data_IF_343744598640
#
_entry.id   IF_343744598640
#
_cell.length_a   1.000
_cell.length_b   1.000
_cell.length_c   1.000
_cell.angle_alpha   90.00
_cell.angle_beta   90.00
_cell.angle_gamma   90.00
#
_symmetry.space_group_name_H-M   'P 1'
#
loop_
_entity.id
_entity.type
_entity.pdbx_description
1 polymer ?
#
# COMPACT_ATOMS: atom_id res chain seq x y z
N UNK A 1 -4.66 -2.98 9.86
CA UNK A 1 -4.86 -3.67 8.02
C UNK A 1 -5.65 -1.64 7.64
N UNK A 2 -5.10 -1.70 6.49
CA UNK A 2 -5.26 -0.96 6.31
C UNK A 2 -6.95 -0.93 4.98
N UNK A 3 -8.26 -0.55 5.43
CA UNK A 3 -9.67 -0.72 4.72
C UNK A 3 -9.72 -0.53 3.32
N UNK A 4 -9.04 0.71 3.27
CA UNK A 4 -8.98 0.90 1.77
C UNK A 4 -8.20 0.11 0.70
N UNK A 5 -7.54 -1.14 1.18
CA UNK A 5 -6.54 -2.07 0.55
C UNK A 5 -7.38 -3.28 0.20
N UNK A 6 -8.29 -3.46 1.06
CA UNK A 6 -9.41 -4.42 1.41
C UNK A 6 -10.39 -3.92 0.46
N UNK A 7 -10.92 -2.88 0.28
CA UNK A 7 -12.18 -2.17 -0.67
C UNK A 7 -11.48 -2.20 -1.88
N UNK A 8 -10.17 -2.38 -2.61
CA UNK A 8 -9.72 -2.14 -3.72
C UNK A 8 -9.75 -3.74 -3.85
N UNK A 9 -9.10 -4.40 -3.04
CA UNK A 9 -8.79 -5.70 -3.60
C UNK A 9 -10.24 -6.32 -3.91
N UNK A 10 -11.69 -6.44 -3.01
CA UNK A 10 -12.76 -6.84 -3.36
C UNK A 10 -13.33 -6.07 -4.43
N UNK A 11 -12.80 -5.45 -5.43
CA UNK A 11 -13.39 -4.64 -6.90
C UNK A 11 -12.88 -5.55 -7.94
N UNK A 12 -11.57 -6.53 -7.65
CA UNK A 12 -10.77 -7.15 -8.48
C UNK A 12 -11.26 -8.80 -8.50
N UNK A 13 -11.06 -9.18 -7.04
CA UNK A 13 -11.37 -11.05 -7.18
C UNK A 13 -12.59 -10.70 -6.26
N UNK A 14 -13.49 -11.88 -6.37
CA UNK A 14 -14.29 -12.45 -5.67
C UNK A 14 -14.11 -12.93 -4.70
N UNK A 15 -13.89 -12.29 -3.18
CA UNK A 15 -13.93 -12.70 -1.87
C UNK A 15 -14.58 -12.82 -0.76
N UNK A 16 -14.81 -14.54 -0.55
CA UNK A 16 -16.18 -15.01 0.19
C UNK A 16 -15.31 -14.63 1.92
N UNK A 17 -14.37 -14.87 2.06
CA UNK A 17 -13.48 -14.95 3.36
C UNK A 17 -12.49 -13.79 3.80
N UNK A 18 -12.56 -13.23 4.68
CA UNK A 18 -11.60 -12.36 4.98
C UNK A 18 -11.34 -13.06 6.97
N UNK A 19 -9.93 -13.44 6.64
CA UNK A 19 -9.11 -13.77 7.58
C UNK A 19 -8.52 -12.71 8.46
N UNK A 20 -8.40 -12.21 10.06
CA UNK A 20 -8.22 -11.39 10.14
C UNK A 20 -7.20 -11.51 11.85
N UNK A 21 -6.02 -11.32 12.63
CA UNK A 21 -5.04 -11.65 13.38
C UNK A 21 -6.51 -10.78 14.43
N UNK A 22 -6.93 -11.54 15.25
CA UNK A 22 -7.75 -10.52 16.78
C UNK A 22 -6.35 -10.29 17.63
N UNK A 23 -5.61 -9.20 17.68
CA UNK A 23 -4.78 -8.51 18.60
C UNK A 23 -5.34 -8.66 19.75
N UNK A 24 -5.25 -8.72 21.06
CA UNK A 24 -5.60 -8.00 22.46
C UNK A 24 -4.15 -8.30 23.45
N UNK A 25 -3.77 -7.72 24.31
CA UNK A 25 -2.67 -7.42 24.93
C UNK A 25 -3.35 -8.04 26.78
N UNK A 26 -2.27 -8.39 26.68
CA UNK A 26 -3.04 -8.99 28.19
C UNK A 26 -2.31 -7.86 29.50
N UNK A 27 -3.35 -6.81 29.50
CA UNK A 27 -3.20 -5.65 30.36
C UNK A 27 -2.84 -6.26 31.92
N UNK A 28 -3.43 -7.16 32.67
CA UNK A 28 -3.33 -7.68 34.09
C UNK A 28 -2.07 -8.01 34.05
N UNK A 29 -1.23 -8.76 33.64
CA UNK A 29 0.09 -9.13 33.84
C UNK A 29 1.08 -8.70 33.14
N UNK A 30 0.66 -7.50 32.56
CA UNK A 30 1.78 -6.67 32.31
C UNK A 30 1.99 -4.92 32.70
N UNK A 31 3.44 -5.14 33.23
CA UNK A 31 3.39 -3.84 33.69
C UNK A 31 3.36 -2.48 33.18
N UNK A 32 3.56 -2.39 31.66
CA UNK A 32 2.97 -1.46 31.02
C UNK A 32 1.86 -1.91 30.03
N UNK A 33 1.01 -2.26 31.20
CA UNK A 33 -0.85 -2.94 30.51
C UNK A 33 -1.57 -1.48 30.58
N UNK A 34 -1.02 -0.50 31.09
CA UNK A 34 -1.87 1.17 31.62
C UNK A 34 -3.19 1.48 30.59
N UNK A 35 -2.26 1.24 29.25
CA UNK A 35 -3.18 1.79 27.91
C UNK A 35 -3.44 0.77 27.59
N UNK A 36 -4.75 1.32 26.48
CA UNK A 36 -4.58 0.11 25.42
C UNK A 36 -4.67 0.45 24.22
N UNK A 37 -3.94 -0.14 23.32
CA UNK A 37 -2.92 0.26 22.16
C UNK A 37 -4.33 1.11 20.70
N UNK A 38 -3.63 1.59 20.13
CA UNK A 38 -4.59 1.61 18.94
C UNK A 38 -4.99 0.58 17.88
N UNK A 39 -4.37 -0.21 17.68
CA UNK A 39 -4.93 -1.52 17.49
C UNK A 39 -6.02 -2.46 18.18
N UNK A 40 -5.99 -2.15 19.61
CA UNK A 40 -7.26 -2.83 19.81
C UNK A 40 -8.32 -1.89 20.11
N UNK A 41 -8.16 -0.89 20.23
CA UNK A 41 -9.08 0.19 20.00
C UNK A 41 -9.80 -0.06 18.84
N UNK A 42 -9.11 0.00 17.73
CA UNK A 42 -9.70 0.34 16.00
C UNK A 42 -9.95 -0.87 15.70
N UNK A 43 -9.65 -1.99 16.14
CA UNK A 43 -10.14 -3.56 15.32
C UNK A 43 -11.77 -3.62 15.01
N UNK A 44 -12.54 -3.14 16.08
CA UNK A 44 -13.94 -3.31 16.13
C UNK A 44 -14.35 -2.19 14.58
N UNK A 45 -13.76 -1.19 14.51
CA UNK A 45 -14.57 0.04 13.44
C UNK A 45 -13.90 -1.22 12.08
N UNK A 46 -12.91 -1.69 12.18
CA UNK A 46 -11.93 -2.47 11.27
C UNK A 46 -12.75 -3.83 10.96
N UNK A 47 -13.28 -4.40 11.95
CA UNK A 47 -14.15 -6.01 11.73
C UNK A 47 -15.98 -5.51 10.83
N UNK A 48 -15.94 -4.44 11.75
CA UNK A 48 -17.52 -4.12 11.20
C UNK A 48 -17.70 -3.69 9.50
N UNK A 49 -16.36 -2.20 9.18
CA UNK A 49 -15.99 -2.02 7.63
C UNK A 49 -15.96 -3.62 6.81
N UNK A 50 -15.00 -4.51 7.35
CA UNK A 50 -14.50 -5.90 6.51
C UNK A 50 -15.68 -6.91 6.56
N UNK A 51 -16.38 -7.00 7.22
CA UNK A 51 -18.04 -8.07 7.08
C UNK A 51 -18.77 -7.32 6.28
N UNK A 52 -18.80 -6.46 5.70
CA UNK A 52 -19.71 -5.70 4.42
C UNK A 52 -19.06 -6.27 2.77
N UNK A 53 -18.13 -7.32 2.97
CA UNK A 53 -17.23 -7.95 1.91
C UNK A 53 -17.24 -8.99 1.78
N UNK A 54 -17.46 -9.74 2.82
CA UNK A 54 -17.11 -11.21 3.47
C UNK A 54 -17.53 -10.97 4.67
N UNK A 55 -17.43 -12.85 5.09
CA UNK A 55 -17.52 -13.42 6.44
C UNK A 55 -15.83 -13.23 6.99
N UNK A 56 -15.60 -12.93 8.43
CA UNK A 56 -14.52 -12.37 8.79
C UNK A 56 -14.86 -13.74 10.32
N UNK A 57 -13.18 -14.52 9.63
CA UNK A 57 -13.17 -15.28 10.35
C UNK A 57 -11.48 -14.54 11.09
N UNK A 58 -11.55 -14.60 12.32
CA UNK A 58 -10.69 -14.46 13.57
C UNK A 58 -9.77 -15.42 14.02
N UNK A 59 -8.84 -15.39 14.14
CA UNK A 59 -7.60 -15.92 14.68
C UNK A 59 -6.58 -14.98 15.95
N UNK A 60 -6.60 -16.02 16.85
CA UNK A 60 -5.65 -15.19 17.85
C UNK A 60 -4.04 -15.63 18.02
N UNK A 61 -3.10 -14.91 17.97
CA UNK A 61 -1.96 -15.05 17.34
C UNK A 61 -1.30 -16.30 18.06
N UNK A 62 -1.75 -17.13 18.91
CA UNK A 62 -0.84 -18.75 19.06
C UNK A 62 -1.61 -19.43 18.17
N UNK A 63 -3.02 -19.35 17.59
CA UNK A 63 -3.49 -20.15 16.76
C UNK A 63 -2.78 -19.87 15.48
N UNK A 64 -1.70 -18.57 14.69
CA UNK A 64 -0.93 -18.67 13.72
C UNK A 64 0.15 -19.08 13.86
N UNK A 65 0.75 -19.20 14.95
CA UNK A 65 2.15 -19.94 15.60
C UNK A 65 1.68 -20.89 15.43
N UNK A 66 0.90 -21.70 15.83
CA UNK A 66 0.32 -23.11 15.85
C UNK A 66 0.64 -23.39 14.41
N UNK A 67 -0.30 -23.11 13.59
CA UNK A 67 -0.36 -23.16 11.85
C UNK A 67 1.17 -23.25 11.41
N UNK A 68 2.24 -21.76 11.58
CA UNK A 68 3.25 -22.25 10.76
C UNK A 68 4.00 -23.37 10.95
N UNK A 69 4.33 -23.89 12.80
CA UNK A 69 5.12 -24.59 13.05
C UNK A 69 4.54 -25.90 12.24
N UNK A 70 2.91 -26.31 12.25
CA UNK A 70 2.07 -27.11 11.99
C UNK A 70 2.74 -27.62 10.01
N UNK A 71 2.63 -26.10 9.71
CA UNK A 71 2.86 -26.52 8.03
C UNK A 71 4.13 -26.34 7.55
N UNK A 72 5.36 -25.96 8.02
CA UNK A 72 5.83 -25.79 8.18
C UNK A 72 6.59 -24.43 7.25
N UNK A 73 5.85 -23.61 7.66
CA UNK A 73 5.67 -21.84 7.28
C UNK A 73 7.35 -21.00 7.97
N UNK A 74 8.26 -21.17 6.75
CA UNK A 74 9.23 -20.37 7.96
C UNK A 74 9.05 -19.05 7.80
N UNK A 75 9.45 -18.39 8.98
CA UNK A 75 9.54 -16.76 8.73
C UNK A 75 11.15 -15.83 9.39
N UNK A 76 10.78 -14.97 8.81
CA UNK A 76 12.66 -14.48 8.75
C UNK A 76 12.48 -14.06 9.77
N UNK A 77 13.18 -13.08 10.40
CA UNK A 77 13.75 -12.43 11.42
C UNK A 77 13.48 -11.36 11.26
N UNK A 78 14.45 -11.13 9.71
CA UNK A 78 14.38 -9.82 9.09
C UNK A 78 13.72 -9.15 8.67
N UNK A 79 13.16 -7.85 9.38
CA UNK A 79 11.69 -7.66 9.16
C UNK A 79 11.80 -6.39 7.85
N UNK A 80 13.00 -6.11 7.66
CA UNK A 80 12.99 -4.90 6.24
C UNK A 80 13.04 -6.07 5.01
N UNK A 81 13.36 -6.94 4.99
CA UNK A 81 13.32 -7.81 3.87
C UNK A 81 11.89 -7.60 3.22
N UNK A 82 12.07 -7.48 1.84
CA UNK A 82 10.36 -7.20 1.32
C UNK A 82 10.58 -8.65 0.42
N UNK A 83 10.20 -9.80 1.50
CA UNK A 83 9.98 -11.28 0.94
C UNK A 83 8.68 -11.62 1.93
N UNK A 84 7.79 -12.41 0.66
CA UNK A 84 6.96 -13.26 1.45
C UNK A 84 7.09 -13.49 3.41
N UNK A 85 7.99 -14.22 3.73
CA UNK A 85 8.82 -14.82 5.06
C UNK A 85 8.78 -13.52 6.10
N UNK A 86 8.91 -12.57 5.56
CA UNK A 86 8.62 -11.10 6.35
C UNK A 86 7.49 -10.87 6.96
N UNK A 87 6.57 -10.90 5.56
CA UNK A 87 5.33 -9.70 5.66
C UNK A 87 3.86 -10.69 5.59
N UNK A 88 4.25 -11.88 4.86
CA UNK A 88 2.43 -12.11 4.37
C UNK A 88 2.60 -14.12 4.82
N UNK A 89 3.40 -14.26 5.10
CA UNK A 89 3.46 -15.97 5.92
C UNK A 89 2.82 -16.12 7.14
N UNK A 90 2.62 -15.00 7.67
CA UNK A 90 1.21 -14.87 9.08
C UNK A 90 -0.44 -15.13 8.09
N UNK A 91 -0.05 -14.34 6.82
CA UNK A 91 -1.49 -14.45 6.26
C UNK A 91 -1.76 -15.76 5.85
N UNK A 92 -0.67 -16.24 5.13
CA UNK A 92 -0.60 -18.31 4.91
C UNK A 92 -1.22 -19.00 5.47
N UNK A 93 -0.47 -18.36 7.03
CA UNK A 93 -0.69 -19.75 8.09
C UNK A 93 -2.20 -19.32 8.23
N UNK A 94 -2.37 -18.24 8.34
CA UNK A 94 -4.46 -18.21 8.69
C UNK A 94 -5.64 -18.74 7.64
N UNK A 95 -4.73 -18.83 6.54
CA UNK A 95 -5.31 -19.65 5.05
C UNK A 95 -5.81 -20.58 5.57
N UNK A 96 -4.52 -21.23 5.81
CA UNK A 96 -3.77 -23.00 5.67
C UNK A 96 -4.82 -23.41 7.14
N UNK A 97 -5.04 -22.24 8.61
CA UNK A 97 -5.99 -22.43 9.30
C UNK A 97 -7.60 -22.61 8.46
N UNK A 98 -7.85 -21.92 8.02
CA UNK A 98 -9.28 -21.39 7.15
C UNK A 98 -9.60 -22.60 6.46
N UNK A 99 -8.74 -23.10 6.11
CA UNK A 99 -8.84 -24.46 4.83
C UNK A 99 -8.60 -25.89 5.37
N UNK A 100 -7.74 -26.16 6.58
CA UNK A 100 -7.63 -27.28 6.84
C UNK A 100 -6.80 -27.76 5.83
N UNK A 101 -5.55 -27.03 5.40
CA UNK A 101 -4.90 -27.75 4.27
C UNK A 101 -3.21 -26.83 4.35
N UNK A 102 -2.11 -27.31 3.55
CA UNK A 102 -1.59 -26.61 3.43
C UNK A 102 -1.55 -26.32 1.94
N UNK A 103 -0.82 -24.74 1.96
CA UNK A 103 -1.29 -23.86 0.37
C UNK A 103 -0.09 -23.84 -0.53
N UNK A 104 -0.18 -23.47 -1.52
CA UNK A 104 1.12 -23.16 -3.09
C UNK A 104 1.88 -22.07 -2.86
N UNK A 105 3.08 -22.24 -1.63
CA UNK A 105 3.90 -20.75 -1.96
C UNK A 105 4.49 -20.34 -2.94
N UNK A 106 4.15 -20.91 -4.38
CA UNK A 106 4.72 -20.41 -5.36
C UNK A 106 3.53 -18.92 -6.04
N UNK A 107 2.96 -18.73 -4.85
CA UNK A 107 1.75 -17.49 -5.43
C UNK A 107 2.69 -16.11 -5.31
N UNK A 108 2.07 -15.32 -6.26
CA UNK A 108 2.79 -13.50 -6.77
C UNK A 108 2.77 -12.63 -5.00
N UNK A 109 3.98 -12.18 -4.63
CA UNK A 109 3.93 -11.13 -4.25
C UNK A 109 3.73 -10.12 -4.08
N UNK A 110 3.14 -8.99 -3.70
CA UNK A 110 2.66 -7.54 -3.96
C UNK A 110 2.99 -6.71 -2.74
N UNK A 111 4.05 -5.96 -2.75
CA UNK A 111 3.79 -4.87 -1.89
C UNK A 111 2.83 -3.74 -2.17
N UNK A 112 2.02 -3.84 -1.50
CA UNK A 112 1.13 -2.20 -1.43
C UNK A 112 1.34 -1.18 -0.55
N UNK A 113 1.66 0.05 -0.91
CA UNK A 113 2.08 1.17 -0.33
C UNK A 113 1.52 2.52 -0.37
N UNK A 114 1.01 3.46 -0.06
CA UNK A 114 0.76 4.89 0.03
C UNK A 114 2.19 5.16 -0.94
N UNK A 115 1.68 6.43 -2.07
CA UNK A 115 3.08 6.93 -2.43
C UNK A 115 2.75 7.73 -2.02
N UNK A 116 4.46 8.00 -2.02
CA UNK A 116 5.31 9.14 -0.97
C UNK A 116 5.56 10.55 -1.98
N UNK A 117 5.09 11.75 -2.29
CA UNK A 117 5.49 12.53 -2.91
C UNK A 117 6.11 13.46 -2.14
N UNK A 118 7.02 14.56 -2.87
CA UNK A 118 7.62 15.13 -2.17
C UNK A 118 6.12 16.71 -1.67
N UNK A 119 6.81 16.04 -0.20
CA UNK A 119 5.76 17.62 0.23
C UNK A 119 6.18 18.84 -0.14
N UNK A 120 5.68 19.82 0.16
CA UNK A 120 6.09 21.50 0.08
C UNK A 120 7.25 22.00 0.64
N UNK A 121 8.27 21.77 0.03
CA UNK A 121 9.32 22.64 0.73
C UNK A 121 9.09 24.59 1.68
N UNK A 122 9.37 24.10 2.58
CA UNK A 122 9.10 25.02 3.15
C UNK A 122 9.66 26.68 2.78
N UNK A 123 10.50 27.05 1.53
CA UNK A 123 10.71 28.12 0.94
C UNK A 123 9.70 28.06 0.01
N UNK A 124 8.44 27.24 -0.40
CA UNK A 124 7.38 27.23 -1.45
C UNK A 124 6.27 27.49 -0.53
N UNK A 125 6.04 27.66 1.00
CA UNK A 125 5.27 28.13 2.21
C UNK A 125 4.89 29.30 1.72
N UNK A 126 6.13 30.45 1.91
CA UNK A 126 6.22 31.44 2.16
C UNK A 126 5.23 32.28 0.80
N UNK A 127 5.09 33.43 0.82
CA UNK A 127 4.92 34.53 -0.50
C UNK A 127 5.87 34.81 -1.06
N UNK A 128 5.90 34.51 -2.74
CA UNK A 128 6.39 34.97 -3.69
C UNK A 128 6.18 36.67 -3.66
N UNK A 129 6.99 37.13 -4.87
CA UNK A 129 6.68 38.51 -5.18
C UNK A 129 5.46 39.05 -5.66
N UNK A 130 4.59 40.01 -5.54
CA UNK A 130 2.99 39.53 -5.53
C UNK A 130 2.33 39.13 -4.74
N UNK A 131 2.45 38.27 -3.75
CA UNK A 131 1.77 38.22 -2.13
C UNK A 131 1.32 36.72 -2.86
N UNK A 132 1.53 35.94 -3.85
CA UNK A 132 1.05 34.71 -4.59
C UNK A 132 1.96 33.89 -3.96
N UNK A 133 1.42 32.60 -3.41
CA UNK A 133 2.19 31.09 -3.41
C UNK A 133 2.38 30.30 -4.50
N UNK A 134 3.62 29.66 -4.91
CA UNK A 134 3.53 28.88 -5.96
C UNK A 134 2.67 27.89 -5.85
N UNK A 135 2.55 27.04 -7.01
CA UNK A 135 1.72 25.61 -7.15
C UNK A 135 2.57 24.36 -6.72
N UNK A 136 3.06 24.39 -5.80
CA UNK A 136 4.15 23.47 -5.37
C UNK A 136 3.57 21.99 -4.61
N UNK A 137 3.72 20.50 -4.60
CA UNK A 137 3.19 20.11 -4.00
C UNK A 137 1.48 19.72 -4.14
N UNK A 138 0.56 19.77 -4.62
CA UNK A 138 -0.59 19.95 -5.32
C UNK A 138 -1.12 18.60 -5.23
N UNK A 139 -1.65 17.70 -5.67
CA UNK A 139 -2.44 16.47 -6.19
C UNK A 139 -2.11 16.99 -7.70
N UNK A 140 -3.57 18.06 -8.07
CA UNK A 140 -3.87 18.79 -8.96
C UNK A 140 -2.93 19.67 -9.37
N UNK A 141 -3.08 20.59 -10.81
CA UNK A 141 -2.38 21.52 -10.97
C UNK A 141 -3.23 22.36 -12.36
N UNK A 142 -4.88 21.54 -12.47
CA UNK A 142 -5.47 21.96 -13.63
C UNK A 142 -5.13 21.07 -15.04
N UNK A 143 -4.03 20.65 -15.12
CA UNK A 143 -4.09 19.62 -16.31
C UNK A 143 -4.59 18.77 -16.16
N UNK A 144 -4.69 17.95 -17.16
CA UNK A 144 -5.52 16.16 -17.05
C UNK A 144 -5.04 15.03 -16.34
N UNK A 145 -3.60 15.60 -15.95
CA UNK A 145 -3.01 14.47 -15.25
C UNK A 145 -2.78 14.89 -14.12
N UNK A 146 -3.22 13.74 -13.06
CA UNK A 146 -3.08 14.44 -11.24
C UNK A 146 -2.05 13.15 -10.92
N UNK A 147 -1.79 13.25 -9.61
CA UNK A 147 -0.23 13.11 -8.86
C UNK A 147 -0.90 11.56 -8.29
N UNK A 148 -0.01 10.40 -8.63
CA UNK A 148 -0.59 9.01 -8.51
C UNK A 148 -1.35 8.89 -9.53
N UNK A 149 -1.49 9.23 -10.92
CA UNK A 149 -2.63 8.83 -11.87
C UNK A 149 -1.24 7.56 -11.89
N UNK A 150 -1.55 6.56 -12.48
CA UNK A 150 -0.82 5.46 -13.19
C UNK A 150 -0.90 5.39 -14.77
N UNK A 151 0.29 5.50 -14.98
CA UNK A 151 0.48 5.92 -16.48
C UNK A 151 1.57 5.22 -17.35
N UNK A 152 1.24 4.81 -19.01
CA UNK A 152 2.58 4.80 -19.53
C UNK A 152 3.37 6.05 -20.20
N UNK A 153 4.61 5.99 -20.67
CA UNK A 153 5.23 7.09 -20.86
C UNK A 153 6.52 6.16 -21.57
N UNK A 154 6.87 7.42 -22.64
CA UNK A 154 8.01 7.26 -23.36
C UNK A 154 8.83 8.53 -23.09
N UNK A 155 9.79 8.14 -23.17
CA UNK A 155 11.08 9.20 -23.14
C UNK A 155 12.64 8.44 -24.10
N UNK A 156 12.43 8.86 -25.52
CA UNK A 156 13.27 8.82 -26.67
C UNK A 156 13.13 7.48 -26.50
N UNK A 157 13.70 6.27 -26.86
CA UNK A 157 13.79 4.63 -26.84
C UNK A 157 13.47 3.83 -25.95
N UNK A 158 12.87 4.33 -24.54
CA UNK A 158 12.48 3.83 -23.44
C UNK A 158 11.15 4.38 -23.09
N UNK A 159 10.32 3.24 -22.98
CA UNK A 159 8.99 3.17 -22.57
C UNK A 159 8.63 2.36 -21.06
N UNK A 160 8.64 3.17 -20.35
CA UNK A 160 7.83 2.47 -18.99
C UNK A 160 6.61 3.20 -18.18
N UNK A 161 6.47 2.22 -17.34
CA UNK A 161 5.46 2.16 -16.74
C UNK A 161 5.00 2.95 -14.75
N UNK A 162 4.34 3.75 -14.15
CA UNK A 162 4.77 4.35 -12.84
C UNK A 162 3.56 5.57 -13.14
N UNK A 163 4.06 6.01 -11.42
CA UNK A 163 3.16 7.05 -11.32
C UNK A 163 3.35 8.20 -11.65
N UNK A 164 2.72 9.36 -11.99
CA UNK A 164 2.96 10.58 -11.43
C UNK A 164 3.36 10.98 -10.24
N UNK A 165 4.55 11.58 -10.08
CA UNK A 165 4.89 12.46 -9.06
C UNK A 165 5.38 13.64 -9.38
N UNK A 166 5.51 14.16 -10.64
CA UNK A 166 5.44 15.76 -10.96
C UNK A 166 4.55 15.78 -12.36
N UNK A 167 4.13 17.05 -12.00
CA UNK A 167 2.72 17.81 -13.00
C UNK A 167 3.68 19.05 -13.68
N UNK A 168 3.23 19.40 -14.84
CA UNK A 168 3.84 20.32 -15.67
C UNK A 168 3.22 21.59 -14.57
N UNK A 169 4.66 22.11 -14.88
CA UNK A 169 4.44 23.95 -14.44
C UNK A 169 4.80 24.87 -15.34
N UNK A 170 4.96 26.26 -14.72
CA UNK A 170 5.48 27.03 -15.44
C UNK A 170 6.95 27.33 -16.28
N UNK A 171 7.44 26.85 -15.44
CA UNK A 171 9.02 26.33 -15.66
C UNK A 171 9.01 24.78 -16.20
N UNK A 172 8.41 23.88 -16.15
CA UNK A 172 8.55 22.70 -16.16
C UNK A 172 7.47 22.01 -17.21
N UNK A 173 7.40 22.18 -18.62
CA UNK A 173 6.33 21.15 -19.07
C UNK A 173 6.07 19.66 -19.27
N UNK A 174 6.82 19.49 -18.47
CA UNK A 174 7.21 17.64 -18.31
C UNK A 174 6.60 17.64 -17.63
N UNK A 175 5.71 16.13 -17.57
CA UNK A 175 5.20 15.41 -16.58
C UNK A 175 6.23 14.27 -16.18
N UNK A 176 6.55 14.31 -14.85
CA UNK A 176 7.24 13.35 -14.18
C UNK A 176 6.97 11.76 -13.39
N UNK A 177 7.55 10.65 -13.72
CA UNK A 177 6.77 9.56 -13.47
C UNK A 177 8.16 8.66 -12.31
N UNK A 178 7.11 8.01 -11.25
CA UNK A 178 7.95 7.34 -10.62
C UNK A 178 7.80 6.14 -10.41
N UNK A 179 8.50 5.09 -9.54
CA UNK A 179 8.39 3.29 -9.52
C UNK A 179 7.21 3.66 -8.15
N UNK A 180 7.33 2.58 -7.71
CA UNK A 180 6.33 2.15 -6.45
C UNK A 180 7.07 3.06 -4.93
N UNK A 181 8.19 3.32 -5.23
CA UNK A 181 9.11 3.54 -3.62
C UNK A 181 9.38 4.73 -4.10
N UNK A 182 8.62 5.81 -5.21
CA UNK A 182 8.87 7.58 -5.71
C UNK A 182 10.25 7.60 -5.99
N UNK A 183 10.95 6.80 -6.11
CA UNK A 183 11.54 6.87 -7.30
C UNK A 183 11.47 7.61 -8.61
N UNK A 184 12.23 8.55 -9.19
CA UNK A 184 11.44 8.89 -10.42
C UNK A 184 12.05 7.84 -11.51
N UNK A 185 11.38 7.06 -12.51
CA UNK A 185 11.84 6.89 -13.86
C UNK A 185 12.54 7.78 -14.87
N UNK A 186 11.78 9.16 -14.77
CA UNK A 186 11.88 9.76 -16.52
C UNK A 186 10.76 10.85 -16.16
N UNK A 187 11.20 11.53 -17.07
CA UNK A 187 9.90 13.43 -17.43
C UNK A 187 10.18 13.15 -18.80
N UNK A 188 8.81 13.21 -18.96
CA UNK A 188 8.48 13.01 -20.68
C UNK A 188 7.15 14.08 -21.04
N UNK A 189 7.43 14.68 -22.64
CA UNK A 189 6.26 15.81 -22.59
C UNK A 189 5.05 15.28 -22.22
N UNK A 190 3.91 15.57 -22.00
CA UNK A 190 2.40 15.42 -22.01
C UNK A 190 1.71 14.69 -23.07
N UNK A 191 2.03 14.68 -24.48
CA UNK A 191 1.84 13.85 -25.64
C UNK A 191 2.85 12.86 -25.66
N UNK A 192 3.38 11.96 -25.16
CA UNK A 192 4.29 11.00 -24.49
C UNK A 192 4.01 10.21 -23.60
N UNK A 193 2.83 10.39 -22.56
CA UNK A 193 2.31 10.08 -21.55
C UNK A 193 0.43 9.44 -21.88
N UNK A 194 0.46 8.31 -21.46
CA UNK A 194 -1.07 7.90 -21.63
C UNK A 194 -1.46 7.29 -20.37
N UNK A 195 -2.44 8.30 -20.16
CA UNK A 195 -3.21 7.45 -18.29
C UNK A 195 -3.93 6.40 -18.37
N UNK A 196 -3.29 5.28 -17.87
CA UNK A 196 -3.95 3.61 -17.13
C UNK A 196 -5.00 3.93 -16.60
N UNK A 197 -4.82 4.67 -15.41
CA UNK A 197 -5.78 4.47 -14.40
C UNK A 197 -5.75 5.86 -13.74
N UNK A 198 -6.79 6.25 -13.16
CA UNK A 198 -6.47 7.28 -12.44
C UNK A 198 -6.38 6.74 -10.72
N UNK A 199 -5.57 8.01 -10.51
CA UNK A 199 -5.18 7.97 -8.75
C UNK A 199 -6.12 6.86 -8.20
N UNK A 200 -5.62 5.52 -7.29
CA UNK A 200 -5.86 5.32 -6.87
C UNK A 200 -5.51 5.28 -4.95
N UNK A 201 -4.34 6.78 -4.90
CA UNK A 201 -3.81 6.65 -3.38
C UNK A 201 -2.99 5.70 -3.05
N UNK A 202 -2.62 4.55 -3.84
CA UNK A 202 -1.84 3.39 -3.59
C UNK A 202 -0.67 2.84 -4.86
N UNK A 203 0.27 2.72 -4.18
CA UNK A 203 1.75 2.65 -5.42
C UNK A 203 1.55 1.12 -5.14
N UNK A 204 1.82 0.14 -6.37
CA UNK A 204 2.37 -1.48 -5.86
C UNK A 204 3.63 -1.63 -7.02
N UNK A 205 4.36 -2.54 -5.91
CA UNK A 205 5.51 -3.73 -6.86
C UNK A 205 4.93 -5.22 -6.91
N UNK A 206 4.97 -5.50 -8.01
CA UNK A 206 5.49 -6.77 -8.04
C UNK A 206 6.74 -7.84 -7.97
N UNK A 207 7.07 -8.45 -6.82
CA UNK A 207 8.24 -9.33 -6.84
C UNK A 207 8.24 -10.37 -7.43
N UNK A 208 8.88 -11.29 -8.80
CA UNK A 208 8.88 -12.97 -8.88
C UNK A 208 9.06 -13.55 -7.71
N UNK A 209 8.71 -14.44 -7.25
CA UNK A 209 8.97 -15.03 -6.53
C UNK A 209 10.18 -16.02 -6.65
#
# INVERSE_FOLDING_TARGET
MRIKIVRDVVTIFPINYLAVEDVCFNHYQKRWGKFFSTVEIGKTMLYGEIAKYGEVIRYKGWQTAASRNYYGILKSSDKDALIPSSHANDAVAMLCLALGSNVNNSSFFFVWRRLEFSKRSLHHQNFQKGGIRPTFGCTTNGTFFRKGDYVEASQGKKAFRGWVCGLPTEKTTKVAVCDAYGKRLGQCSVSNVKLLRRSTGVSWQFFSA
#
